data_IF_616386064966
#
_entry.id   IF_616386064966
#
_cell.length_a   1.000
_cell.length_b   1.000
_cell.length_c   1.000
_cell.angle_alpha   90.00
_cell.angle_beta   90.00
_cell.angle_gamma   90.00
#
_symmetry.space_group_name_H-M   'P 1'
#
loop_
_entity.id
_entity.type
_entity.pdbx_description
1 polymer ?
#
# COMPACT_ATOMS: atom_id res chain seq x y z
N UNK A 1 -12.72 35.20 -50.02
CA UNK A 1 -13.36 36.18 -50.84
C UNK A 1 -13.33 37.72 -50.58
N UNK A 2 -12.20 38.51 -51.09
CA UNK A 2 -12.26 39.53 -51.88
C UNK A 2 -10.56 39.65 -52.34
N UNK A 3 -10.37 39.57 -53.62
CA UNK A 3 -8.91 39.91 -54.27
C UNK A 3 -9.73 41.67 -54.14
N UNK A 4 -8.43 42.38 -54.22
CA UNK A 4 -8.13 43.53 -55.10
C UNK A 4 -6.97 43.97 -55.58
N UNK A 5 -6.13 43.09 -56.73
CA UNK A 5 -6.16 44.25 -58.03
C UNK A 5 -5.22 45.08 -58.24
N UNK A 6 -4.25 44.74 -59.08
CA UNK A 6 -3.12 45.56 -59.84
C UNK A 6 -3.67 46.99 -59.97
N UNK A 7 -2.67 47.78 -59.93
CA UNK A 7 -2.75 49.07 -61.02
C UNK A 7 -1.05 49.23 -61.34
N UNK A 8 -0.59 49.07 -62.55
CA UNK A 8 0.63 49.50 -63.40
C UNK A 8 0.43 50.50 -63.88
N UNK A 9 1.63 51.49 -63.74
CA UNK A 9 2.05 52.81 -64.00
C UNK A 9 3.03 52.46 -64.72
N UNK A 10 3.39 52.62 -65.78
CA UNK A 10 4.56 52.99 -66.97
C UNK A 10 4.78 54.17 -67.08
N UNK A 11 5.82 54.44 -67.46
CA UNK A 11 6.83 55.79 -68.00
C UNK A 11 8.16 56.16 -67.56
N UNK A 12 9.81 55.99 -67.87
CA UNK A 12 9.81 56.51 -69.34
C UNK A 12 10.94 57.48 -69.00
N UNK A 13 11.94 57.49 -68.89
CA UNK A 13 13.52 58.65 -68.72
C UNK A 13 14.67 58.42 -68.66
N UNK A 14 15.05 57.85 -69.92
CA UNK A 14 16.81 57.86 -70.72
C UNK A 14 17.50 58.98 -70.03
N UNK A 15 18.28 58.36 -68.97
CA UNK A 15 19.59 59.09 -68.28
C UNK A 15 21.02 58.73 -68.46
N UNK A 16 21.87 58.55 -69.16
CA UNK A 16 23.35 58.13 -69.39
C UNK A 16 24.06 58.86 -68.16
N UNK A 17 24.56 58.03 -67.14
CA UNK A 17 26.02 58.28 -66.65
C UNK A 17 26.61 57.62 -66.20
N UNK A 18 27.65 57.49 -66.95
CA UNK A 18 29.20 57.23 -66.27
C UNK A 18 29.47 55.77 -65.45
N UNK A 19 30.11 55.08 -65.97
CA UNK A 19 30.83 53.75 -65.29
C UNK A 19 32.17 54.42 -63.93
N UNK A 20 31.55 54.17 -63.13
CA UNK A 20 32.90 54.80 -62.17
C UNK A 20 32.96 52.99 -61.62
N UNK A 21 34.44 52.71 -61.30
CA UNK A 21 35.11 51.63 -60.85
C UNK A 21 35.31 51.77 -59.77
N UNK A 22 33.91 51.32 -58.43
CA UNK A 22 34.17 51.35 -57.10
C UNK A 22 33.90 49.52 -56.90
N UNK A 23 34.58 49.14 -56.79
CA UNK A 23 34.06 47.62 -56.71
C UNK A 23 35.24 46.44 -56.42
N UNK A 24 36.67 46.89 -55.64
CA UNK A 24 37.48 45.54 -54.97
C UNK A 24 37.67 45.92 -53.57
N UNK A 25 37.48 46.79 -53.19
CA UNK A 25 37.81 46.53 -51.61
C UNK A 25 36.84 46.67 -50.18
N UNK A 26 35.53 47.29 -50.81
CA UNK A 26 34.46 46.72 -49.90
C UNK A 26 34.14 45.27 -49.45
N UNK A 27 34.45 44.27 -50.67
CA UNK A 27 33.87 42.89 -49.97
C UNK A 27 34.95 42.26 -48.74
N UNK A 28 35.49 42.32 -48.78
CA UNK A 28 36.46 42.05 -47.79
C UNK A 28 35.13 42.30 -46.16
N UNK A 29 35.68 43.72 -45.64
CA UNK A 29 35.23 44.58 -45.22
C UNK A 29 33.43 44.30 -44.88
N UNK A 30 32.85 43.87 -45.81
CA UNK A 30 31.46 43.78 -45.54
C UNK A 30 31.03 41.99 -45.00
N UNK A 31 31.99 41.29 -45.55
CA UNK A 31 32.18 39.83 -45.07
C UNK A 31 32.36 39.81 -43.74
N UNK A 32 33.98 40.74 -43.22
CA UNK A 32 33.70 40.23 -42.02
C UNK A 32 33.38 41.44 -41.11
N UNK A 33 32.37 42.33 -41.33
CA UNK A 33 31.23 42.44 -40.74
C UNK A 33 30.25 41.79 -40.68
N UNK A 34 29.93 40.98 -41.70
CA UNK A 34 28.39 40.18 -41.83
C UNK A 34 28.73 39.09 -40.46
N UNK A 35 29.87 38.64 -40.49
CA UNK A 35 30.20 37.16 -39.72
C UNK A 35 30.39 37.90 -38.42
N UNK A 36 30.93 39.36 -38.42
CA UNK A 36 30.65 39.27 -36.90
C UNK A 36 29.37 39.53 -36.15
N UNK A 37 28.43 40.54 -36.98
CA UNK A 37 27.22 40.48 -36.85
C UNK A 37 26.40 38.77 -36.46
N UNK A 38 26.95 38.05 -37.58
CA UNK A 38 26.08 36.82 -36.84
C UNK A 38 26.54 36.21 -35.69
N UNK A 39 27.72 36.04 -35.29
CA UNK A 39 28.41 35.35 -34.50
C UNK A 39 28.05 36.66 -32.70
N UNK A 40 27.70 37.61 -32.93
CA UNK A 40 27.52 38.77 -32.00
C UNK A 40 25.64 38.32 -31.97
N UNK A 41 25.22 38.01 -32.27
CA UNK A 41 23.71 37.45 -32.67
C UNK A 41 23.15 36.17 -32.46
N UNK A 42 24.29 35.36 -31.89
CA UNK A 42 23.90 33.95 -31.49
C UNK A 42 23.34 33.98 -29.96
N UNK A 43 22.85 33.39 -29.52
CA UNK A 43 21.96 33.51 -28.65
C UNK A 43 22.66 32.46 -27.64
N UNK A 44 23.35 31.80 -27.93
CA UNK A 44 24.98 30.32 -27.47
C UNK A 44 26.00 31.37 -27.00
N UNK A 45 26.37 31.39 -25.41
CA UNK A 45 27.72 31.78 -25.40
C UNK A 45 28.75 31.25 -26.53
N UNK A 46 29.59 32.17 -26.80
CA UNK A 46 30.70 31.73 -27.41
C UNK A 46 31.79 32.71 -27.65
N UNK A 47 33.20 32.12 -27.74
CA UNK A 47 34.33 32.67 -27.91
C UNK A 47 34.81 31.82 -29.20
N UNK A 48 35.75 32.87 -29.84
CA UNK A 48 36.84 32.40 -30.79
C UNK A 48 38.33 32.67 -30.44
N UNK A 49 38.92 31.57 -30.31
CA UNK A 49 40.55 32.09 -30.07
C UNK A 49 41.40 31.59 -31.33
N UNK A 50 42.63 32.59 -31.61
CA UNK A 50 43.31 32.49 -32.65
C UNK A 50 44.68 31.42 -32.18
N UNK A 51 45.55 31.23 -33.07
CA UNK A 51 46.90 29.99 -32.76
C UNK A 51 47.49 30.56 -31.93
N UNK A 52 47.39 31.93 -31.85
CA UNK A 52 47.82 32.63 -30.55
C UNK A 52 47.58 32.52 -29.28
N UNK A 53 46.40 32.00 -28.76
CA UNK A 53 45.69 31.90 -27.68
C UNK A 53 44.82 32.88 -27.53
N UNK A 54 44.68 34.36 -28.61
CA UNK A 54 44.48 35.48 -28.60
C UNK A 54 42.76 35.20 -28.76
N UNK A 55 41.91 36.08 -27.77
CA UNK A 55 40.43 35.96 -27.95
C UNK A 55 40.20 36.85 -29.17
N UNK A 56 39.62 36.11 -30.17
CA UNK A 56 39.48 36.80 -31.35
C UNK A 56 38.07 37.13 -31.32
N UNK A 57 37.17 36.96 -31.01
CA UNK A 57 35.55 36.42 -30.99
C UNK A 57 35.17 36.53 -29.62
N UNK A 58 34.62 37.35 -28.83
CA UNK A 58 33.31 37.24 -28.01
C UNK A 58 32.01 37.57 -28.34
N UNK A 59 30.73 37.06 -27.95
CA UNK A 59 29.56 37.24 -28.42
C UNK A 59 28.86 37.85 -27.12
N UNK A 60 27.96 38.68 -27.07
CA UNK A 60 27.12 39.25 -26.39
C UNK A 60 25.98 38.07 -25.35
N UNK A 61 26.16 36.93 -25.78
CA UNK A 61 25.39 35.98 -24.84
C UNK A 61 26.73 35.62 -23.87
N UNK A 62 28.06 35.53 -24.04
CA UNK A 62 28.89 35.02 -23.50
C UNK A 62 29.51 36.57 -22.26
N UNK A 63 29.41 37.55 -23.08
CA UNK A 63 29.52 38.94 -22.49
C UNK A 63 28.42 38.76 -21.11
N UNK A 64 26.86 38.11 -21.27
CA UNK A 64 25.63 37.84 -20.08
C UNK A 64 26.05 37.13 -19.55
N UNK A 65 26.58 35.77 -19.76
CA UNK A 65 26.93 34.74 -18.49
C UNK A 65 27.80 35.06 -18.21
N UNK A 66 29.14 35.43 -18.31
CA UNK A 66 30.67 35.24 -17.70
C UNK A 66 30.52 36.77 -17.01
N UNK A 67 29.67 37.90 -17.01
CA UNK A 67 29.53 39.45 -16.81
C UNK A 67 30.91 39.75 -16.84
N UNK A 68 31.63 39.22 -18.17
CA UNK A 68 32.89 40.01 -18.48
C UNK A 68 32.69 41.16 -20.16
N UNK A 69 32.86 41.88 -20.05
CA UNK A 69 32.72 42.42 -21.87
C UNK A 69 33.89 42.55 -22.56
N UNK A 70 33.42 42.07 -23.65
CA UNK A 70 34.19 41.52 -24.54
C UNK A 70 35.44 42.83 -24.54
N UNK A 71 34.96 44.45 -24.95
CA UNK A 71 36.31 45.38 -24.81
C UNK A 71 37.45 45.02 -23.50
N UNK A 72 37.33 43.67 -22.52
CA UNK A 72 38.66 43.94 -21.71
C UNK A 72 38.75 42.55 -21.54
N UNK A 73 38.67 41.71 -23.02
CA UNK A 73 38.81 40.29 -23.47
C UNK A 73 39.65 39.73 -24.55
N UNK A 74 39.61 40.69 -25.81
CA UNK A 74 39.71 40.77 -26.84
C UNK A 74 40.88 40.79 -27.44
N UNK A 75 41.71 40.20 -27.79
CA UNK A 75 43.55 40.50 -28.37
C UNK A 75 44.03 39.81 -26.48
N UNK A 76 43.21 39.25 -25.86
CA UNK A 76 44.37 38.90 -24.39
C UNK A 76 43.96 37.36 -24.78
N UNK A 77 44.74 36.86 -23.80
CA UNK A 77 44.52 35.42 -23.62
C UNK A 77 43.81 34.89 -21.99
N UNK A 78 42.43 35.96 -21.86
CA UNK A 78 42.11 35.51 -20.96
C UNK A 78 40.55 35.14 -21.00
N UNK A 79 40.29 34.13 -21.67
CA UNK A 79 39.21 33.48 -22.33
C UNK A 79 38.77 32.81 -20.44
N UNK A 80 39.91 31.82 -20.08
CA UNK A 80 39.70 31.45 -18.67
C UNK A 80 39.04 31.82 -17.76
N UNK A 81 39.31 33.37 -17.51
CA UNK A 81 38.44 33.78 -16.55
C UNK A 81 37.08 34.01 -16.63
N UNK A 82 36.58 33.46 -17.43
CA UNK A 82 34.40 33.48 -17.41
C UNK A 82 34.32 32.12 -16.81
N UNK A 83 35.67 31.21 -16.28
CA UNK A 83 34.89 30.04 -15.92
C UNK A 83 35.54 29.33 -14.67
N UNK A 84 36.90 29.80 -14.61
CA UNK A 84 37.70 29.74 -13.40
C UNK A 84 38.32 30.74 -12.98
N UNK A 85 38.84 30.22 -11.88
CA UNK A 85 39.45 31.25 -10.16
C UNK A 85 41.16 31.29 -10.63
N UNK A 86 41.40 30.52 -11.37
CA UNK A 86 42.93 30.45 -11.56
C UNK A 86 42.93 29.97 -13.12
N UNK A 87 44.36 30.76 -13.62
CA UNK A 87 44.95 30.25 -14.61
C UNK A 87 44.95 29.00 -15.74
N UNK A 88 44.02 28.30 -16.43
CA UNK A 88 44.70 27.38 -16.85
C UNK A 88 43.68 27.13 -18.30
N UNK A 89 44.27 26.35 -19.42
CA UNK A 89 43.88 26.05 -20.63
C UNK A 89 42.36 25.89 -20.51
N UNK A 90 41.53 26.28 -21.41
CA UNK A 90 40.21 26.25 -21.71
C UNK A 90 39.99 24.80 -22.96
N UNK A 91 38.51 24.23 -23.33
CA UNK A 91 39.27 23.03 -24.65
C UNK A 91 39.77 24.03 -25.55
N UNK A 92 39.26 24.57 -26.02
CA UNK A 92 39.58 26.16 -27.51
C UNK A 92 41.11 25.81 -27.44
N UNK A 93 41.64 25.89 -26.15
CA UNK A 93 43.08 25.95 -26.23
C UNK A 93 44.24 25.02 -26.40
N UNK A 94 43.73 23.66 -26.13
CA UNK A 94 43.90 22.71 -26.18
C UNK A 94 43.90 22.32 -27.25
N UNK A 95 42.86 22.62 -28.12
CA UNK A 95 42.44 22.41 -29.89
C UNK A 95 43.70 23.07 -30.20
N UNK A 96 44.08 24.31 -30.43
CA UNK A 96 44.72 25.17 -30.70
C UNK A 96 46.24 24.50 -30.73
N UNK A 97 46.64 23.93 -29.36
CA UNK A 97 47.94 23.30 -29.23
C UNK A 97 48.20 22.03 -29.61
N UNK A 98 47.17 21.05 -30.37
CA UNK A 98 46.89 20.34 -30.52
C UNK A 98 47.27 18.89 -29.56
N UNK A 99 46.81 19.28 -28.51
CA UNK A 99 47.19 18.90 -27.42
C UNK A 99 45.89 18.15 -26.61
N UNK A 100 45.40 17.30 -27.85
CA UNK A 100 44.18 16.78 -27.36
C UNK A 100 43.93 15.43 -26.20
N UNK A 101 45.15 14.94 -26.51
CA UNK A 101 46.08 13.91 -25.14
C UNK A 101 45.81 14.67 -24.16
N UNK A 102 46.11 15.48 -24.20
CA UNK A 102 46.41 16.60 -22.64
C UNK A 102 43.96 17.06 -21.53
N UNK A 103 43.78 16.59 -22.72
CA UNK A 103 41.84 16.53 -22.61
C UNK A 103 41.68 16.05 -21.09
N UNK A 104 42.26 14.46 -21.11
CA UNK A 104 42.10 13.69 -19.09
C UNK A 104 42.50 14.45 -18.33
N UNK A 105 43.60 15.02 -18.57
CA UNK A 105 43.83 15.94 -17.20
C UNK A 105 43.17 16.97 -16.58
N UNK A 106 42.55 17.50 -17.66
CA UNK A 106 41.64 19.03 -17.19
C UNK A 106 40.18 18.75 -16.87
N UNK A 107 39.99 17.68 -17.74
CA UNK A 107 38.67 17.21 -18.07
C UNK A 107 38.32 15.58 -17.58
N UNK A 108 38.89 14.87 -16.73
CA UNK A 108 38.45 13.69 -16.56
C UNK A 108 37.64 13.05 -16.21
N UNK A 109 36.47 12.30 -16.93
CA UNK A 109 35.13 11.44 -17.13
C UNK A 109 34.84 12.38 -17.32
N UNK A 110 34.60 13.67 -17.61
CA UNK A 110 33.85 14.92 -18.19
C UNK A 110 33.24 14.74 -19.61
N UNK A 111 34.80 14.77 -20.29
CA UNK A 111 34.67 14.99 -21.58
C UNK A 111 34.13 13.89 -22.49
N UNK A 112 33.95 14.42 -24.50
CA UNK A 112 34.04 12.73 -24.64
C UNK A 112 34.33 13.79 -26.33
N UNK A 113 34.46 13.01 -27.33
CA UNK A 113 34.54 13.13 -28.79
C UNK A 113 33.02 13.58 -29.24
N UNK A 114 33.21 14.83 -29.90
CA UNK A 114 32.14 15.20 -30.40
C UNK A 114 31.42 13.80 -31.80
N UNK A 115 29.80 13.43 -31.69
CA UNK A 115 29.74 12.34 -32.41
C UNK A 115 29.68 13.61 -33.51
N UNK A 116 28.99 14.57 -33.99
CA UNK A 116 28.24 15.34 -34.83
C UNK A 116 29.54 16.29 -35.86
N UNK A 117 30.90 16.80 -35.06
CA UNK A 117 31.95 17.22 -35.46
C UNK A 117 32.92 16.80 -35.95
N UNK A 118 33.61 16.62 -36.51
CA UNK A 118 34.75 15.68 -36.61
C UNK A 118 36.13 17.14 -35.61
N UNK A 119 36.85 16.43 -35.51
CA UNK A 119 38.13 17.16 -34.70
C UNK A 119 37.11 18.15 -33.16
N UNK A 120 36.07 17.92 -32.73
CA UNK A 120 35.35 18.52 -31.97
C UNK A 120 35.05 17.34 -30.47
N UNK A 121 35.22 18.19 -29.50
CA UNK A 121 34.89 18.05 -27.76
C UNK A 121 34.07 18.43 -27.39
N UNK A 122 33.11 17.42 -26.63
CA UNK A 122 31.97 18.06 -25.51
C UNK A 122 32.82 17.74 -24.15
N UNK A 123 32.21 18.57 -23.25
CA UNK A 123 32.43 18.26 -22.03
C UNK A 123 30.86 18.68 -20.92
N UNK A 124 31.02 18.51 -20.10
CA UNK A 124 29.66 19.09 -19.23
C UNK A 124 30.31 18.75 -17.53
N UNK A 125 30.76 20.37 -16.70
CA UNK A 125 30.67 20.63 -15.76
C UNK A 125 30.01 21.64 -14.89
N UNK A 126 30.04 21.52 -13.64
CA UNK A 126 29.85 22.63 -12.55
C UNK A 126 30.59 23.59 -12.29
N UNK A 127 29.82 24.78 -12.38
CA UNK A 127 30.67 26.49 -12.03
C UNK A 127 29.82 26.50 -11.09
N UNK A 128 30.40 26.29 -9.69
CA UNK A 128 29.91 26.81 -8.35
C UNK A 128 29.50 28.64 -8.53
N UNK A 129 31.37 29.00 -9.18
CA UNK A 129 31.13 30.78 -9.00
C UNK A 129 30.34 31.50 -10.17
N UNK A 130 29.50 30.79 -10.98
CA UNK A 130 29.06 31.28 -12.40
C UNK A 130 27.25 31.64 -11.95
N UNK A 131 26.74 32.73 -11.55
CA UNK A 131 25.53 33.04 -11.20
C UNK A 131 25.46 32.64 -10.02
N UNK A 132 24.28 32.86 -9.67
CA UNK A 132 23.87 33.15 -8.00
C UNK A 132 23.93 31.79 -7.25
N UNK A 133 23.66 30.69 -7.51
CA UNK A 133 23.65 29.24 -7.26
C UNK A 133 24.49 28.33 -8.08
N UNK A 134 25.62 29.16 -8.80
CA UNK A 134 26.09 27.91 -10.08
C UNK A 134 25.45 27.42 -10.97
N UNK A 135 26.51 27.07 -11.95
CA UNK A 135 25.44 26.79 -13.48
C UNK A 135 26.62 24.90 -13.94
N UNK A 136 25.38 24.48 -14.43
CA UNK A 136 25.61 23.68 -15.06
C UNK A 136 26.33 23.86 -16.58
N UNK A 137 27.11 23.77 -17.33
CA UNK A 137 27.38 24.20 -18.48
C UNK A 137 27.86 22.83 -19.20
N UNK A 138 27.28 22.58 -20.69
CA UNK A 138 27.84 21.40 -21.79
C UNK A 138 28.72 22.71 -22.51
N UNK A 139 30.08 22.27 -22.51
CA UNK A 139 30.87 23.42 -23.75
C UNK A 139 31.42 22.24 -24.93
N UNK A 140 31.44 22.93 -26.20
CA UNK A 140 31.52 22.06 -26.90
C UNK A 140 32.68 23.01 -27.75
N UNK A 141 33.98 22.66 -27.68
CA UNK A 141 35.05 22.92 -28.41
C UNK A 141 35.54 22.41 -29.84
N UNK A 142 35.60 22.98 -31.07
CA UNK A 142 35.95 22.69 -32.56
C UNK A 142 36.82 23.52 -33.15
N UNK A 143 38.18 22.67 -33.50
CA UNK A 143 39.15 23.59 -34.77
C UNK A 143 37.96 24.30 -35.57
N UNK A 144 38.87 25.22 -36.20
CA UNK A 144 38.84 25.70 -37.15
C UNK A 144 39.87 25.86 -38.09
N UNK A 145 39.69 25.48 -39.09
CA UNK A 145 40.64 25.59 -40.76
C UNK A 145 40.77 26.33 -41.58
N UNK A 146 41.48 27.18 -42.17
CA UNK A 146 41.41 27.56 -43.33
C UNK A 146 41.57 26.81 -44.87
N UNK A 147 41.20 27.23 -46.04
CA UNK A 147 40.42 26.52 -47.23
C UNK A 147 41.83 25.70 -47.05
N UNK A 148 42.92 25.51 -46.61
CA UNK A 148 43.83 24.72 -47.59
C UNK A 148 43.95 23.10 -46.17
N UNK A 149 43.33 23.75 -45.13
CA UNK A 149 43.14 22.72 -43.95
C UNK A 149 43.77 23.21 -43.08
N UNK A 150 44.70 24.23 -42.98
CA UNK A 150 45.71 24.48 -41.92
C UNK A 150 44.87 25.09 -40.40
N UNK A 151 45.13 24.80 -39.74
CA UNK A 151 44.60 25.32 -38.21
C UNK A 151 44.40 26.73 -37.92
N UNK A 152 43.51 27.46 -37.94
CA UNK A 152 43.67 29.12 -37.61
C UNK A 152 43.20 29.50 -36.45
N UNK A 153 42.59 28.47 -35.61
CA UNK A 153 42.06 28.78 -34.12
C UNK A 153 40.96 27.72 -34.11
N UNK A 154 40.81 28.21 -33.06
CA UNK A 154 39.40 27.35 -32.36
C UNK A 154 38.10 27.86 -32.13
N UNK A 155 37.09 27.30 -31.80
CA UNK A 155 35.74 27.97 -31.08
C UNK A 155 35.24 27.46 -30.13
N UNK A 156 34.85 27.94 -28.97
CA UNK A 156 34.17 27.39 -27.56
C UNK A 156 32.86 27.86 -27.64
N UNK A 157 31.75 26.89 -27.30
CA UNK A 157 30.47 27.34 -27.43
C UNK A 157 29.90 26.30 -26.21
N UNK A 158 29.04 27.33 -25.27
CA UNK A 158 28.55 26.49 -23.93
C UNK A 158 27.18 26.86 -23.75
N UNK A 159 26.78 26.05 -23.42
CA UNK A 159 25.23 25.67 -22.85
C UNK A 159 24.73 25.20 -21.56
N UNK A 160 24.10 26.40 -21.54
CA UNK A 160 23.63 26.08 -19.54
C UNK A 160 22.93 25.07 -19.66
N UNK A 161 22.72 23.84 -18.81
CA UNK A 161 21.79 22.40 -18.69
C UNK A 161 21.64 22.56 -17.45
N UNK A 162 21.84 23.53 -16.47
CA UNK A 162 21.21 23.73 -15.27
C UNK A 162 19.89 23.63 -14.86
N UNK A 163 18.94 23.74 -15.68
CA UNK A 163 17.42 22.96 -15.40
C UNK A 163 17.58 21.86 -15.90
N UNK A 164 17.80 21.81 -16.85
CA UNK A 164 18.02 20.07 -17.55
C UNK A 164 18.57 18.89 -16.13
N UNK A 165 19.50 19.37 -16.00
CA UNK A 165 20.48 18.65 -14.65
C UNK A 165 19.54 18.62 -13.68
N UNK A 166 18.92 19.85 -13.06
CA UNK A 166 18.09 19.88 -12.04
C UNK A 166 17.02 19.12 -12.21
N UNK A 167 15.51 18.93 -13.26
CA UNK A 167 14.92 18.58 -13.52
C UNK A 167 15.31 16.36 -13.68
N UNK A 168 16.49 16.02 -13.92
CA UNK A 168 17.13 14.94 -14.25
C UNK A 168 17.29 14.62 -12.57
N UNK A 169 17.71 15.20 -11.90
CA UNK A 169 19.01 15.11 -10.48
C UNK A 169 17.13 15.09 -9.37
N UNK A 170 15.95 15.85 -9.50
CA UNK A 170 14.39 15.76 -9.12
C UNK A 170 13.79 14.17 -9.54
N UNK A 171 13.76 13.88 -10.66
CA UNK A 171 13.05 12.65 -10.71
C UNK A 171 13.77 11.63 -10.30
N UNK A 172 15.37 11.55 -10.37
CA UNK A 172 16.14 10.19 -9.82
C UNK A 172 15.88 10.30 -8.53
N UNK A 173 15.90 11.68 -7.64
CA UNK A 173 15.58 11.96 -6.14
C UNK A 173 14.32 11.12 -6.04
N UNK A 174 13.49 11.22 -6.72
CA UNK A 174 11.80 11.10 -7.00
C UNK A 174 11.49 9.19 -6.89
N UNK A 175 12.37 8.42 -7.68
CA UNK A 175 12.46 7.50 -8.30
C UNK A 175 12.98 6.46 -7.02
N UNK A 176 14.04 6.91 -6.71
CA UNK A 176 14.67 6.42 -5.51
C UNK A 176 14.12 6.59 -4.02
N UNK A 177 12.93 7.71 -3.56
CA UNK A 177 12.08 7.73 -2.60
C UNK A 177 11.11 7.24 -2.72
N UNK A 178 10.43 6.64 -4.12
CA UNK A 178 9.57 5.91 -3.99
C UNK A 178 9.73 4.09 -3.79
N UNK A 179 11.00 3.89 -4.02
CA UNK A 179 11.80 2.79 -4.30
C UNK A 179 12.15 2.48 -2.44
N UNK A 180 12.22 3.35 -1.94
CA UNK A 180 12.58 3.52 -0.48
C UNK A 180 11.52 3.20 0.76
N UNK A 181 10.43 3.88 -0.11
CA UNK A 181 9.02 3.52 0.57
C UNK A 181 8.58 2.23 0.55
N UNK A 182 8.32 1.68 -0.88
CA UNK A 182 7.82 0.56 -0.68
C UNK A 182 9.17 -0.50 -0.40
N UNK A 183 10.21 -0.62 -0.36
CA UNK A 183 11.48 -1.16 0.09
C UNK A 183 11.43 -1.37 1.59
N UNK A 184 11.38 -0.25 2.40
CA UNK A 184 10.96 -0.28 3.68
C UNK A 184 9.60 -0.66 4.31
N UNK A 185 8.85 -0.78 3.57
CA UNK A 185 7.23 -1.29 3.87
C UNK A 185 7.26 -2.60 4.73
N UNK A 186 7.05 -2.59 5.56
CA UNK A 186 6.69 -3.98 6.32
C UNK A 186 5.89 -4.95 5.81
N UNK A 187 4.84 -4.81 4.98
CA UNK A 187 4.06 -5.49 3.71
C UNK A 187 4.62 -6.23 2.72
N UNK A 188 4.91 -7.62 3.06
CA UNK A 188 5.63 -8.02 1.56
C UNK A 188 4.84 -7.93 0.26
N UNK A 189 5.44 -8.07 -0.61
CA UNK A 189 4.81 -6.73 -1.88
C UNK A 189 5.70 -7.27 -3.09
N UNK A 190 5.28 -7.75 -4.12
CA UNK A 190 6.11 -7.85 -5.25
C UNK A 190 4.72 -7.42 -6.47
N UNK A 191 5.53 -6.90 -7.85
CA UNK A 191 5.32 -6.32 -8.61
C UNK A 191 5.77 -7.10 -9.53
N UNK A 192 4.85 -7.33 -11.05
CA UNK A 192 5.05 -8.18 -12.32
C UNK A 192 4.22 -6.99 -13.48
N UNK A 193 5.44 -7.53 -14.51
CA UNK A 193 4.80 -6.61 -15.89
C UNK A 193 3.87 -7.86 -16.39
N UNK A 194 3.34 -6.78 -17.45
CA UNK A 194 2.31 -7.26 -18.73
C UNK A 194 2.95 -8.86 -18.90
N UNK A 195 4.36 -9.37 -19.05
CA UNK A 195 4.90 -10.45 -19.29
C UNK A 195 5.24 -11.52 -18.44
N UNK A 196 4.31 -10.94 -17.05
CA UNK A 196 4.22 -11.79 -15.74
C UNK A 196 6.24 -11.90 -15.32
N UNK A 197 6.82 -11.37 -15.73
CA UNK A 197 8.35 -11.12 -15.10
C UNK A 197 8.00 -9.76 -13.78
N UNK A 198 9.06 -10.61 -12.76
CA UNK A 198 8.91 -9.73 -11.22
C UNK A 198 9.75 -8.45 -11.24
N UNK A 199 9.28 -7.20 -11.43
CA UNK A 199 9.49 -5.79 -11.80
C UNK A 199 10.38 -5.69 -10.20
N UNK A 200 9.63 -5.94 -9.19
CA UNK A 200 9.93 -5.59 -8.05
C UNK A 200 9.66 -6.46 -7.03
N UNK A 201 10.49 -7.15 -5.94
CA UNK A 201 10.60 -7.74 -4.95
C UNK A 201 10.87 -7.03 -3.52
N UNK A 202 10.12 -6.72 -2.48
CA UNK A 202 10.55 -5.95 -1.61
C UNK A 202 10.88 -7.11 0.02
N UNK A 203 11.99 -6.22 0.84
CA UNK A 203 12.51 -7.37 1.90
C UNK A 203 11.87 -7.97 2.69
N UNK A 204 10.89 -7.63 2.55
CA UNK A 204 9.37 -7.97 3.97
C UNK A 204 8.96 -9.15 3.02
N UNK A 205 8.96 -9.37 1.52
CA UNK A 205 8.74 -10.35 0.93
C UNK A 205 9.84 -11.49 0.82
N UNK A 206 11.01 -10.73 0.70
CA UNK A 206 12.50 -11.72 0.77
C UNK A 206 12.59 -12.73 1.87
N UNK A 207 11.85 -11.68 3.83
CA UNK A 207 12.10 -12.54 4.92
C UNK A 207 10.92 -13.16 4.86
N UNK A 208 9.90 -13.14 4.26
CA UNK A 208 8.66 -14.23 4.21
C UNK A 208 9.04 -15.59 3.65
N UNK A 209 9.27 -15.57 2.26
CA UNK A 209 9.33 -16.26 1.54
C UNK A 209 10.59 -17.63 1.32
N UNK A 210 12.46 -16.33 1.95
CA UNK A 210 13.30 -16.65 2.08
C UNK A 210 14.00 -16.78 0.75
N UNK A 211 13.09 -16.08 -0.69
CA UNK A 211 14.42 -15.69 -1.73
C UNK A 211 14.24 -14.84 -1.93
N UNK A 212 15.60 -14.49 -2.46
CA UNK A 212 16.12 -13.36 -2.27
C UNK A 212 15.55 -12.32 -4.30
N UNK A 213 15.43 -10.86 -3.55
CA UNK A 213 15.12 -9.93 -4.78
C UNK A 213 16.18 -10.33 -6.04
N UNK A 214 16.99 -10.17 -5.86
CA UNK A 214 18.14 -10.71 -6.58
C UNK A 214 17.80 -11.55 -8.15
N UNK A 215 17.51 -12.64 -7.46
CA UNK A 215 17.01 -14.46 -7.86
C UNK A 215 15.52 -14.02 -8.86
N UNK A 216 15.10 -13.41 -7.95
CA UNK A 216 13.60 -13.17 -8.59
C UNK A 216 13.36 -12.49 -9.61
N UNK A 217 13.59 -10.83 -9.92
CA UNK A 217 13.54 -9.77 -10.34
C UNK A 217 14.02 -10.44 -12.17
N UNK A 218 13.27 -10.02 -12.91
CA UNK A 218 13.42 -10.37 -14.66
C UNK A 218 12.67 -11.70 -14.65
N UNK A 219 12.43 -12.60 -13.95
CA UNK A 219 12.08 -14.11 -14.18
C UNK A 219 10.11 -14.16 -13.33
N UNK A 220 9.75 -15.13 -14.18
CA UNK A 220 8.44 -15.45 -14.26
C UNK A 220 8.01 -16.56 -12.63
N UNK A 221 9.19 -16.42 -11.75
CA UNK A 221 8.99 -17.66 -10.46
C UNK A 221 8.66 -17.17 -9.34
N UNK A 222 7.67 -15.83 -9.69
CA UNK A 222 7.01 -15.63 -8.04
C UNK A 222 6.27 -16.73 -7.21
N UNK A 223 5.54 -17.89 -8.42
CA UNK A 223 4.94 -18.57 -7.41
C UNK A 223 5.61 -19.71 -6.75
N UNK A 224 6.84 -19.64 -6.89
CA UNK A 224 7.96 -20.01 -6.11
C UNK A 224 8.12 -19.90 -4.52
N UNK A 225 7.55 -18.64 -4.48
CA UNK A 225 7.27 -18.15 -2.89
C UNK A 225 6.58 -18.87 -2.17
N UNK A 226 5.40 -19.14 -2.92
CA UNK A 226 4.54 -19.67 -2.02
C UNK A 226 3.39 -21.06 -2.43
N UNK A 227 3.82 -21.66 -3.45
CA UNK A 227 3.59 -23.13 -4.52
C UNK A 227 4.99 -23.83 -4.35
N UNK A 228 4.66 -25.46 -4.58
CA UNK A 228 5.86 -25.80 -4.59
C UNK A 228 5.60 -26.39 -5.95
N UNK A 229 4.59 -25.92 -6.88
CA UNK A 229 4.35 -26.66 -8.09
C UNK A 229 4.07 -24.97 -9.23
N UNK A 230 4.49 -24.89 -10.49
CA UNK A 230 3.94 -23.92 -11.19
C UNK A 230 2.40 -23.75 -11.19
N UNK A 231 2.01 -22.58 -10.84
CA UNK A 231 0.95 -22.28 -10.87
C UNK A 231 0.50 -20.21 -11.22
N UNK A 232 -0.57 -19.99 -11.18
CA UNK A 232 -0.71 -18.58 -11.21
C UNK A 232 -0.75 -17.51 -10.04
N UNK A 233 -0.16 -16.82 -9.75
CA UNK A 233 -0.53 -15.71 -8.68
C UNK A 233 -1.84 -15.20 -8.74
N UNK A 234 -2.13 -14.64 -8.03
CA UNK A 234 -3.71 -13.61 -8.15
C UNK A 234 -3.45 -12.43 -9.24
N UNK A 235 -2.31 -11.96 -9.03
CA UNK A 235 -1.28 -10.53 -10.04
C UNK A 235 -1.38 -11.37 -11.69
N UNK A 236 -0.85 -12.99 -12.10
CA UNK A 236 -0.89 -13.45 -13.38
C UNK A 236 -2.66 -13.07 -13.55
N UNK A 237 -3.26 -13.89 -12.84
CA UNK A 237 -5.42 -13.47 -13.43
C UNK A 237 -5.38 -12.36 -13.25
N UNK A 238 -4.85 -11.15 -13.04
CA UNK A 238 -5.24 -10.02 -13.23
C UNK A 238 -5.08 -9.42 -14.30
N UNK A 239 -3.57 -9.75 -14.94
CA UNK A 239 -2.17 -9.57 -15.94
C UNK A 239 -3.34 -10.04 -16.70
N UNK A 240 -3.30 -11.58 -17.17
CA UNK A 240 -3.96 -12.03 -18.19
C UNK A 240 -5.59 -11.93 -18.14
N UNK A 241 -6.18 -11.01 -17.08
CA UNK A 241 -7.78 -10.48 -17.68
C UNK A 241 -8.36 -11.71 -17.35
N UNK A 242 -8.26 -12.86 -16.49
CA UNK A 242 -8.84 -14.22 -16.68
C UNK A 242 -9.36 -14.02 -14.87
N UNK A 243 -9.86 -13.55 -14.40
CA UNK A 243 -10.52 -13.09 -13.30
C UNK A 243 -11.64 -14.12 -13.02
N UNK A 244 -12.36 -14.18 -14.04
CA UNK A 244 -13.03 -15.42 -13.88
C UNK A 244 -12.93 -17.36 -13.72
N UNK A 245 -11.55 -17.24 -13.34
CA UNK A 245 -10.99 -18.40 -12.96
C UNK A 245 -10.77 -18.59 -11.84
N UNK A 246 -10.59 -17.52 -11.10
CA UNK A 246 -9.95 -17.20 -9.94
C UNK A 246 -10.58 -18.31 -8.80
N UNK A 247 -11.69 -18.51 -8.77
CA UNK A 247 -12.31 -19.52 -7.98
C UNK A 247 -11.87 -21.49 -8.45
N UNK A 248 -11.52 -21.19 -8.97
CA UNK A 248 -10.54 -22.69 -9.55
C UNK A 248 -9.18 -22.54 -8.64
N UNK A 249 -8.87 -21.76 -8.65
CA UNK A 249 -7.55 -21.83 -8.16
C UNK A 249 -7.70 -21.33 -6.51
N UNK A 250 -8.24 -20.91 -6.09
CA UNK A 250 -8.30 -20.04 -4.67
C UNK A 250 -10.45 -20.10 -4.23
N UNK A 251 -10.03 -20.30 -2.99
CA UNK A 251 -11.26 -21.59 -2.55
C UNK A 251 -12.55 -19.72 -2.19
N UNK A 252 -12.02 -19.13 -2.22
CA UNK A 252 -12.87 -17.78 -1.80
C UNK A 252 -11.71 -16.11 -2.09
N UNK A 253 -12.50 -15.56 -3.25
CA UNK A 253 -12.14 -14.32 -3.64
C UNK A 253 -13.32 -13.38 -3.55
N UNK A 254 -13.13 -11.89 -2.85
CA UNK A 254 -14.10 -10.88 -2.62
C UNK A 254 -12.90 -9.69 -3.72
N UNK A 255 -14.04 -9.42 -4.24
CA UNK A 255 -13.58 -7.98 -4.52
C UNK A 255 -13.65 -6.99 -3.25
N UNK A 256 -12.21 -5.90 -3.66
CA UNK A 256 -12.36 -5.13 -2.52
C UNK A 256 -13.21 -4.25 -2.39
N UNK A 257 -13.69 -3.67 -1.50
CA UNK A 257 -14.61 -2.55 -0.83
C UNK A 257 -14.27 -1.40 -0.87
N UNK A 258 -12.77 -1.33 -0.89
CA UNK A 258 -11.84 -0.02 -0.89
C UNK A 258 -11.29 0.52 -2.21
N UNK A 259 -10.87 -0.30 -2.76
CA UNK A 259 -10.52 -0.14 -4.60
C UNK A 259 -11.31 -0.63 -5.42
N UNK A 260 -11.19 0.14 -6.37
CA UNK A 260 -12.17 -0.49 -7.73
C UNK A 260 -10.59 -1.66 -8.53
N UNK A 261 -10.93 -2.53 -9.18
CA UNK A 261 -10.55 -3.62 -9.67
C UNK A 261 -9.39 -4.21 -8.83
N UNK A 262 -9.21 -4.23 -7.25
CA UNK A 262 -8.98 -4.95 -6.68
C UNK A 262 -9.45 -5.80 -5.77
N UNK A 263 -8.38 -7.63 -5.76
CA UNK A 263 -9.15 -8.60 -5.57
C UNK A 263 -8.51 -8.73 -4.30
N UNK A 264 -9.11 -9.82 -3.28
CA UNK A 264 -8.10 -9.83 -1.91
C UNK A 264 -8.74 -12.08 -1.91
N UNK A 265 -7.87 -12.37 -1.57
CA UNK A 265 -8.18 -13.96 -1.48
C UNK A 265 -7.51 -14.48 0.42
N UNK A 266 -8.00 -15.54 0.95
CA UNK A 266 -6.93 -15.82 1.90
C UNK A 266 -7.07 -17.55 1.60
N UNK A 267 -5.73 -17.94 2.16
CA UNK A 267 -5.25 -19.09 1.92
C UNK A 267 -4.30 -19.76 2.83
N UNK A 268 -3.76 -20.89 2.94
CA UNK A 268 -3.24 -21.83 4.02
C UNK A 268 -2.16 -22.24 3.64
N UNK A 269 -0.98 -21.90 3.62
CA UNK A 269 0.00 -21.90 2.83
C UNK A 269 1.18 -22.84 3.89
N UNK A 270 1.21 -24.21 3.72
CA UNK A 270 1.85 -25.32 5.07
C UNK A 270 2.88 -25.20 4.65
N UNK A 271 4.03 -24.84 3.27
CA UNK A 271 5.49 -25.01 3.45
C UNK A 271 6.04 -23.28 4.39
N UNK A 272 5.17 -22.60 4.23
CA UNK A 272 5.49 -21.17 5.02
C UNK A 272 5.81 -21.07 6.09
N UNK A 273 7.11 -21.25 6.47
CA UNK A 273 7.63 -21.33 8.31
C UNK A 273 7.26 -22.57 8.85
N UNK A 274 7.69 -22.13 9.75
CA UNK A 274 7.17 -23.97 10.53
C UNK A 274 6.06 -23.71 10.69
N UNK A 275 5.01 -24.60 10.86
CA UNK A 275 3.59 -25.19 10.60
C UNK A 275 2.91 -24.59 10.02
N UNK A 276 3.37 -23.66 8.86
CA UNK A 276 2.33 -23.40 7.74
C UNK A 276 1.94 -22.12 7.91
N UNK A 277 1.40 -21.06 7.04
CA UNK A 277 1.04 -19.87 7.34
C UNK A 277 -0.17 -19.41 6.60
N UNK A 278 -1.13 -19.16 7.47
CA UNK A 278 -2.27 -17.88 6.95
C UNK A 278 -1.65 -16.77 6.16
N UNK A 279 -2.02 -16.51 4.78
CA UNK A 279 -1.81 -15.42 4.41
C UNK A 279 -3.04 -14.44 3.79
N UNK A 280 -3.26 -13.69 3.85
CA UNK A 280 -4.74 -12.47 3.12
C UNK A 280 -3.17 -12.20 1.83
N UNK A 281 -3.57 -12.42 0.53
CA UNK A 281 -3.13 -11.60 -0.55
C UNK A 281 -4.15 -10.45 -1.47
N UNK A 282 -3.78 -9.65 -1.68
CA UNK A 282 -4.65 -7.87 -2.28
C UNK A 282 -3.82 -7.77 -3.57
N UNK A 283 -4.34 -8.05 -4.93
CA UNK A 283 -4.10 -7.61 -6.01
C UNK A 283 -4.20 -6.60 -6.52
N UNK A 284 -3.81 -5.27 -6.83
CA UNK A 284 -4.39 -4.57 -7.61
C UNK A 284 -3.62 -4.25 -8.75
N UNK A 285 -4.49 -4.00 -9.77
CA UNK A 285 -3.78 -3.29 -11.51
C UNK A 285 -2.76 -1.94 -11.04
N UNK A 286 -1.69 -2.23 -11.81
CA UNK A 286 -0.77 -0.63 -11.83
C UNK A 286 -1.49 -0.13 -13.46
N UNK A 287 -1.62 0.72 -13.19
CA UNK A 287 -2.17 1.86 -14.60
C UNK A 287 -1.30 3.08 -15.00
N UNK A 288 -0.72 3.20 -16.39
CA UNK A 288 -0.40 3.98 -16.76
C UNK A 288 -0.85 5.02 -16.66
N UNK A 289 -0.52 6.72 -17.09
CA UNK A 289 -1.10 7.72 -16.59
C UNK A 289 -2.41 8.15 -18.04
N UNK A 290 -2.07 7.10 -18.60
CA UNK A 290 -3.26 6.94 -20.03
C UNK A 290 -4.35 5.85 -19.39
N UNK A 291 -4.24 5.50 -18.26
CA UNK A 291 -5.43 4.79 -17.61
C UNK A 291 -4.81 2.85 -18.10
N UNK A 292 -4.26 2.70 -19.41
CA UNK A 292 -4.01 1.83 -19.83
C UNK A 292 -2.97 0.49 -18.76
N UNK A 293 -3.48 -0.77 -18.62
CA UNK A 293 -2.75 -1.52 -17.62
C UNK A 293 -0.98 -1.43 -18.16
N UNK A 294 -0.24 -2.15 -16.98
CA UNK A 294 0.87 -1.90 -17.21
C UNK A 294 1.45 -2.70 -16.28
N UNK A 295 0.79 -3.72 -15.83
CA UNK A 295 1.13 -5.02 -14.77
C UNK A 295 0.17 -4.69 -13.16
N UNK A 296 0.86 -5.72 -12.54
CA UNK A 296 -0.04 -5.40 -11.26
C UNK A 296 1.17 -5.52 -9.67
N UNK A 297 0.17 -4.86 -9.02
CA UNK A 297 1.33 -5.53 -7.07
C UNK A 297 0.21 -6.52 -6.68
N UNK A 298 0.98 -6.69 -5.90
CA UNK A 298 0.66 -8.30 -4.74
C UNK A 298 1.03 -7.53 -3.92
N UNK A 299 0.30 -7.67 -2.67
CA UNK A 299 0.83 -7.20 -1.36
C UNK A 299 0.46 -8.94 -0.20
N UNK A 300 1.11 -9.01 0.60
CA UNK A 300 0.80 -10.46 1.64
C UNK A 300 0.74 -9.77 2.81
N UNK A 301 -0.61 -10.16 3.65
CA UNK A 301 -0.56 -10.04 4.75
C UNK A 301 -0.43 -11.67 5.67
N UNK A 302 0.37 -11.46 6.90
CA UNK A 302 0.27 -13.05 7.39
C UNK A 302 -1.02 -12.83 9.10
N UNK A 303 -2.33 -13.53 8.28
CA UNK A 303 -3.26 -13.30 8.96
C UNK A 303 -3.25 -14.96 9.97
N UNK A 304 -2.21 -15.81 10.39
CA UNK A 304 -1.79 -16.70 11.06
C UNK A 304 -2.42 -16.83 12.70
N UNK A 305 -2.12 -15.46 13.44
CA UNK A 305 -2.37 -15.28 14.65
C UNK A 305 -4.21 -15.21 15.11
N UNK A 306 -4.65 -13.89 13.51
CA UNK A 306 -5.76 -13.80 13.48
C UNK A 306 -6.85 -15.50 13.81
N UNK A 307 -6.30 -16.21 12.58
CA UNK A 307 -7.01 -17.19 12.13
C UNK A 307 -6.75 -18.47 13.55
N UNK A 308 -5.94 -18.79 14.03
CA UNK A 308 -6.13 -19.26 14.96
C UNK A 308 -6.56 -18.72 16.73
N UNK A 309 -6.55 -17.11 16.90
CA UNK A 309 -7.73 -17.08 17.76
C UNK A 309 -8.63 -16.77 17.42
N UNK A 310 -9.53 -16.82 16.12
CA UNK A 310 -10.81 -17.10 15.80
C UNK A 310 -11.05 -18.16 16.09
N UNK A 311 -10.02 -19.36 15.42
CA UNK A 311 -10.24 -20.96 15.86
C UNK A 311 -10.74 -21.40 17.06
N UNK A 312 -9.41 -20.64 18.49
CA UNK A 312 -9.52 -20.91 19.88
C UNK A 312 -11.07 -20.28 20.26
N UNK A 313 -11.26 -19.18 19.42
CA UNK A 313 -13.04 -18.63 20.12
C UNK A 313 -13.92 -19.98 20.03
N UNK A 314 -14.05 -20.10 18.51
CA UNK A 314 -15.28 -21.03 18.10
C UNK A 314 -14.99 -22.73 18.82
N UNK A 315 -13.70 -23.08 19.22
CA UNK A 315 -13.23 -24.13 20.06
C UNK A 315 -13.60 -24.06 21.08
N UNK A 316 -13.54 -23.20 21.89
CA UNK A 316 -14.20 -22.60 23.16
C UNK A 316 -15.25 -22.57 23.41
N UNK A 317 -16.34 -21.72 22.38
CA UNK A 317 -17.32 -22.09 22.20
C UNK A 317 -18.25 -23.26 22.36
N UNK A 318 -17.48 -24.41 21.21
CA UNK A 318 -17.77 -26.04 21.25
C UNK A 318 -17.91 -26.60 22.93
N UNK A 319 -16.26 -26.45 22.86
CA UNK A 319 -16.07 -27.17 24.50
C UNK A 319 -17.26 -26.66 25.87
N UNK A 320 -17.42 -25.07 25.98
CA UNK A 320 -18.29 -24.50 26.72
C UNK A 320 -19.89 -25.65 26.31
N UNK A 321 -20.59 -25.29 25.25
CA UNK A 321 -21.63 -26.16 24.55
C UNK A 321 -21.94 -27.14 25.12
N UNK A 322 -20.51 -28.35 24.77
CA UNK A 322 -20.53 -29.80 25.06
C UNK A 322 -20.58 -30.31 26.57
N UNK A 323 -20.19 -28.91 27.38
CA UNK A 323 -19.77 -29.24 28.50
C UNK A 323 -21.20 -28.93 29.26
N UNK A 324 -21.74 -28.09 28.94
CA UNK A 324 -23.39 -27.60 29.42
C UNK A 324 -24.62 -28.63 28.96
N UNK A 325 -24.16 -29.36 27.71
CA UNK A 325 -25.19 -30.76 27.27
C UNK A 325 -24.47 -31.89 28.11
N UNK A 326 -23.71 -32.09 28.64
CA UNK A 326 -22.97 -32.97 29.11
C UNK A 326 -23.65 -32.93 31.07
N UNK A 327 -24.61 -32.34 31.64
CA UNK A 327 -24.43 -31.88 32.53
C UNK A 327 -25.40 -32.95 32.41
N UNK A 328 -25.78 -33.73 34.29
CA UNK A 328 -26.69 -34.56 34.18
C UNK A 328 -27.57 -33.68 35.04
N UNK A 329 -27.20 -32.90 35.34
CA UNK A 329 -28.60 -31.71 36.20
C UNK A 329 -29.09 -31.23 35.05
N UNK A 330 -30.89 -31.22 34.83
CA UNK A 330 -31.53 -30.26 33.80
C UNK A 330 -31.23 -29.15 34.29
N UNK A 331 -30.60 -28.24 33.20
CA UNK A 331 -30.55 -26.99 33.15
C UNK A 331 -31.36 -25.85 31.79
N UNK A 332 -31.51 -24.72 31.85
CA UNK A 332 -31.52 -24.16 30.81
C UNK A 332 -30.77 -22.48 31.20
N UNK A 333 -30.95 -21.81 30.26
CA UNK A 333 -29.98 -20.24 30.35
C UNK A 333 -31.12 -19.20 29.41
N UNK A 334 -31.44 -18.48 29.87
CA UNK A 334 -32.20 -16.90 28.87
C UNK A 334 -31.02 -16.07 29.21
N UNK A 335 -31.56 -15.29 28.09
CA UNK A 335 -30.43 -13.69 27.85
C UNK A 335 -31.56 -13.21 28.40
N UNK A 336 -30.98 -11.52 28.03
CA UNK A 336 -31.84 -10.26 28.62
C UNK A 336 -33.14 -10.20 27.94
N UNK A 337 -33.45 -10.85 27.16
CA UNK A 337 -34.68 -10.81 25.99
C UNK A 337 -35.43 -11.22 26.54
N UNK A 338 -35.22 -12.76 27.44
CA UNK A 338 -36.03 -13.87 27.65
C UNK A 338 -36.13 -15.11 26.56
N UNK A 339 -35.06 -14.78 25.87
CA UNK A 339 -35.01 -15.93 24.58
C UNK A 339 -33.97 -16.95 25.18
N UNK A 340 -34.41 -18.16 25.38
CA UNK A 340 -33.98 -19.56 25.38
C UNK A 340 -32.47 -19.29 25.00
N UNK A 341 -31.15 -19.48 25.36
CA UNK A 341 -29.60 -19.15 24.84
C UNK A 341 -29.46 -21.02 24.86
N UNK A 342 -29.34 -21.69 25.62
CA UNK A 342 -29.56 -23.09 26.10
C UNK A 342 -30.16 -23.95 27.07
N UNK A 343 -30.65 -25.15 26.14
CA UNK A 343 -31.06 -26.09 26.94
C UNK A 343 -31.12 -27.29 27.01
N UNK A 344 -30.89 -28.09 28.42
CA UNK A 344 -29.52 -28.82 28.01
C UNK A 344 -30.58 -30.58 27.67
N UNK A 345 -29.29 -31.54 27.79
CA UNK A 345 -30.08 -33.03 27.31
C UNK A 345 -31.02 -33.79 28.41
N UNK A 346 -30.08 -32.92 29.81
CA UNK A 346 -31.10 -33.63 31.08
C UNK A 346 -32.40 -32.84 31.00
N UNK A 347 -32.44 -31.55 30.57
CA UNK A 347 -33.91 -30.77 30.69
C UNK A 347 -34.95 -31.39 29.28
N UNK A 348 -33.71 -31.53 28.30
CA UNK A 348 -34.91 -32.97 27.22
C UNK A 348 -35.50 -34.13 28.16
N UNK A 349 -34.64 -35.00 28.63
CA UNK A 349 -34.87 -36.12 29.14
C UNK A 349 -36.08 -35.65 30.29
N UNK A 350 -35.95 -34.66 31.44
CA UNK A 350 -36.95 -34.52 32.48
C UNK A 350 -38.37 -34.01 31.83
N UNK A 351 -38.24 -33.28 30.78
CA UNK A 351 -39.65 -32.26 30.05
C UNK A 351 -39.71 -33.15 29.21
N UNK A 352 -39.38 -33.69 27.92
CA UNK A 352 -39.67 -34.29 26.95
C UNK A 352 -39.95 -33.05 25.52
N UNK A 353 -39.15 -31.74 25.88
CA UNK A 353 -39.29 -30.45 25.12
C UNK A 353 -37.67 -30.69 24.52
N UNK A 354 -37.82 -30.98 23.19
CA UNK A 354 -36.46 -30.93 22.65
C UNK A 354 -35.78 -29.31 22.50
N UNK A 355 -34.34 -29.12 22.82
CA UNK A 355 -33.99 -27.83 22.32
C UNK A 355 -34.23 -27.46 21.39
N UNK A 356 -34.09 -27.87 20.35
CA UNK A 356 -34.08 -27.28 18.77
C UNK A 356 -35.78 -26.82 18.89
N UNK A 357 -36.87 -26.93 19.42
CA UNK A 357 -38.08 -26.23 19.83
C UNK A 357 -37.93 -25.12 20.78
N UNK A 358 -37.09 -25.33 21.76
CA UNK A 358 -36.84 -24.70 22.75
C UNK A 358 -35.99 -22.87 22.43
N UNK A 359 -35.03 -23.60 21.90
CA UNK A 359 -33.76 -22.23 21.99
C UNK A 359 -34.23 -21.38 21.11
N UNK A 360 -34.09 -20.24 21.07
CA UNK A 360 -34.28 -18.66 20.71
C UNK A 360 -35.95 -18.60 20.73
N UNK A 361 -37.09 -19.12 21.38
CA UNK A 361 -37.96 -18.61 22.30
C UNK A 361 -38.25 -18.24 23.56
N UNK A 362 -39.06 -17.59 23.66
CA UNK A 362 -39.36 -17.23 25.40
C UNK A 362 -40.58 -18.27 26.28
N UNK A 363 -40.51 -19.12 25.78
CA UNK A 363 -41.47 -20.03 25.94
C UNK A 363 -41.06 -21.52 26.73
N UNK A 364 -40.05 -21.43 28.04
CA UNK A 364 -39.26 -22.38 29.16
C UNK A 364 -40.56 -22.67 30.22
N UNK A 365 -41.72 -21.44 30.67
CA UNK A 365 -42.85 -21.81 31.09
C UNK A 365 -43.23 -23.31 30.70
N UNK A 366 -43.31 -23.22 29.82
CA UNK A 366 -44.17 -24.59 29.12
C UNK A 366 -43.53 -25.52 29.32
N UNK A 367 -42.23 -25.79 29.84
CA UNK A 367 -41.91 -26.95 30.73
C UNK A 367 -42.00 -27.70 31.79
N UNK A 368 -42.85 -26.57 32.76
CA UNK A 368 -43.00 -26.51 34.21
C UNK A 368 -44.84 -26.11 34.20
N UNK A 369 -45.42 -25.34 33.18
CA UNK A 369 -46.92 -24.88 34.12
C UNK A 369 -47.48 -24.29 32.59
N UNK A 370 -48.50 -25.03 32.64
CA UNK A 370 -49.61 -25.40 32.12
C UNK A 370 -49.84 -23.79 31.25
N UNK A 371 -49.84 -22.61 32.39
CA UNK A 371 -49.81 -21.54 30.93
C UNK A 371 -49.33 -20.82 31.52
N UNK A 372 -48.83 -19.30 30.59
CA UNK A 372 -47.85 -18.71 30.41
C UNK A 372 -47.42 -18.05 31.78
N UNK A 373 -46.59 -18.09 32.43
CA UNK A 373 -45.70 -17.77 33.49
C UNK A 373 -44.35 -17.29 33.95
N UNK A 374 -43.65 -16.12 34.40
CA UNK A 374 -42.20 -16.20 34.55
C UNK A 374 -42.13 -17.38 35.57
N UNK A 375 -40.25 -17.68 34.64
CA UNK A 375 -40.12 -18.81 35.83
C UNK A 375 -39.39 -17.96 36.98
N UNK A 376 -38.28 -18.81 37.67
CA UNK A 376 -37.17 -17.69 38.15
C UNK A 376 -36.20 -17.13 37.88
N UNK A 377 -35.74 -17.64 36.71
CA UNK A 377 -34.86 -17.07 36.01
C UNK A 377 -35.40 -15.72 35.56
N UNK A 378 -36.56 -15.59 34.68
CA UNK A 378 -37.49 -14.54 34.37
C UNK A 378 -37.29 -13.38 35.38
N UNK A 379 -37.58 -13.81 36.23
CA UNK A 379 -37.67 -12.85 37.61
C UNK A 379 -36.61 -11.86 37.92
N UNK A 380 -35.69 -12.66 37.79
CA UNK A 380 -33.64 -12.51 38.00
C UNK A 380 -33.45 -11.19 36.93
N UNK A 381 -33.79 -11.73 35.73
CA UNK A 381 -33.77 -11.06 34.51
C UNK A 381 -33.96 -10.00 34.55
N UNK A 382 -35.69 -9.59 35.05
CA UNK A 382 -36.03 -8.44 35.50
C UNK A 382 -35.64 -7.83 36.34
N UNK A 383 -34.42 -7.89 37.11
CA UNK A 383 -34.53 -7.79 38.57
C UNK A 383 -35.50 -7.55 39.55
N UNK A 384 -36.76 -8.36 39.16
CA UNK A 384 -37.62 -8.26 40.18
C UNK A 384 -37.98 -9.55 40.79
N UNK A 385 -36.66 -9.59 42.03
CA UNK A 385 -36.83 -10.41 42.95
C UNK A 385 -37.80 -9.82 44.29
N UNK A 386 -38.11 -9.03 43.89
CA UNK A 386 -39.42 -8.56 45.00
C UNK A 386 -40.71 -9.39 44.54
N UNK A 387 -40.84 -9.39 43.34
CA UNK A 387 -41.99 -10.32 43.07
C UNK A 387 -42.00 -12.40 43.16
N UNK A 388 -40.60 -12.18 43.36
CA UNK A 388 -40.89 -13.82 43.78
C UNK A 388 -41.31 -14.41 44.96
N UNK A 389 -41.88 -13.19 46.16
CA UNK A 389 -42.67 -14.14 46.89
C UNK A 389 -43.80 -14.52 46.06
N UNK A 390 -44.41 -13.28 45.58
CA UNK A 390 -45.77 -13.28 44.96
C UNK A 390 -45.93 -14.66 43.97
N UNK A 391 -44.91 -15.22 43.60
CA UNK A 391 -45.16 -16.40 42.48
C UNK A 391 -44.48 -18.06 43.10
N UNK A 392 -43.99 -17.89 44.08
CA UNK A 392 -43.21 -19.19 45.03
C UNK A 392 -43.17 -18.69 46.45
N UNK A 393 -44.62 -18.28 46.46
CA UNK A 393 -44.95 -17.76 48.36
C UNK A 393 -44.80 -19.07 49.65
N UNK A 394 -44.17 -19.03 50.33
CA UNK A 394 -43.75 -20.22 51.50
C UNK A 394 -42.58 -21.29 50.38
N UNK A 395 -42.34 -21.30 49.45
CA UNK A 395 -41.56 -22.30 48.96
C UNK A 395 -40.18 -21.67 48.51
N UNK A 396 -39.69 -20.41 48.57
CA UNK A 396 -38.45 -19.98 48.63
C UNK A 396 -37.62 -19.64 49.35
N UNK A 397 -36.11 -19.76 48.66
CA UNK A 397 -35.28 -19.09 49.91
C UNK A 397 -34.19 -18.29 48.90
N UNK A 398 -33.45 -17.10 49.60
CA UNK A 398 -32.32 -16.85 49.33
C UNK A 398 -31.42 -17.87 48.75
N UNK A 399 -30.63 -18.60 47.54
CA UNK A 399 -29.25 -19.61 48.26
C UNK A 399 -28.29 -18.85 49.07
N UNK A 400 -27.57 -19.87 50.16
CA UNK A 400 -26.60 -19.62 50.91
C UNK A 400 -25.50 -19.53 50.03
N UNK A 401 -25.24 -20.28 48.78
CA UNK A 401 -23.97 -20.97 48.28
C UNK A 401 -23.99 -19.50 46.83
N UNK A 402 -24.71 -19.23 46.84
CA UNK A 402 -25.09 -18.33 45.41
C UNK A 402 -25.15 -16.96 45.33
N UNK A 403 -24.49 -16.06 45.19
CA UNK A 403 -24.72 -14.70 45.41
C UNK A 403 -26.00 -14.46 44.60
N UNK A 404 -26.99 -13.52 44.79
CA UNK A 404 -27.86 -13.53 43.80
C UNK A 404 -29.15 -14.70 42.78
N UNK A 405 -28.69 -15.53 44.04
CA UNK A 405 -29.35 -16.58 43.31
C UNK A 405 -30.50 -17.06 44.72
N UNK A 406 -31.68 -17.60 43.88
CA UNK A 406 -32.78 -17.90 44.46
C UNK A 406 -33.25 -19.49 44.48
N UNK A 407 -33.67 -20.27 45.30
CA UNK A 407 -33.76 -21.63 45.51
C UNK A 407 -35.54 -21.76 45.55
N UNK A 408 -35.75 -22.53 45.18
CA UNK A 408 -37.29 -23.20 45.57
C UNK A 408 -38.08 -24.81 45.43
N UNK A 409 -38.49 -25.19 46.08
CA UNK A 409 -38.97 -26.57 45.92
C UNK A 409 -40.39 -26.92 45.70
N UNK A 410 -40.82 -26.87 44.57
CA UNK A 410 -42.38 -27.29 44.66
C UNK A 410 -42.29 -28.30 44.04
N UNK A 411 -44.44 -28.73 43.69
CA UNK A 411 -44.69 -30.45 42.97
C UNK A 411 -45.50 -30.05 41.30
N UNK A 412 -44.80 -30.22 40.48
CA UNK A 412 -45.49 -30.24 39.73
C UNK A 412 -46.16 -31.99 38.73
N UNK A 413 -47.45 -31.06 39.20
CA UNK A 413 -48.45 -32.54 38.81
C UNK A 413 -47.99 -32.78 37.81
N UNK A 414 -48.40 -31.86 36.49
CA UNK A 414 -48.07 -32.42 34.95
C UNK A 414 -46.85 -32.87 34.51
N UNK A 415 -45.73 -33.17 35.35
CA UNK A 415 -44.20 -33.46 35.17
C UNK A 415 -44.32 -35.30 35.10
N UNK A 416 -44.27 -36.06 33.76
CA UNK A 416 -44.31 -36.93 34.50
C UNK A 416 -45.53 -38.58 34.18
N UNK A 417 -45.37 -39.20 35.21
CA UNK A 417 -46.87 -40.17 34.84
C UNK A 417 -47.39 -39.67 36.42
N UNK A 418 -46.91 -39.46 37.40
CA UNK A 418 -47.32 -39.22 38.76
C UNK A 418 -46.70 -38.05 39.22
N UNK A 419 -46.42 -36.59 38.33
CA UNK A 419 -46.19 -35.48 39.17
C UNK A 419 -44.80 -35.80 39.36
N UNK A 420 -43.63 -34.62 39.61
CA UNK A 420 -42.83 -34.55 40.25
C UNK A 420 -42.05 -33.51 41.34
N UNK A 421 -41.29 -33.75 42.24
CA UNK A 421 -40.95 -32.61 43.04
C UNK A 421 -39.49 -32.32 42.73
N UNK A 422 -39.66 -30.89 42.44
CA UNK A 422 -38.77 -30.14 41.48
C UNK A 422 -37.85 -29.33 43.07
N UNK A 423 -36.45 -29.48 42.93
CA UNK A 423 -35.98 -28.19 43.39
C UNK A 423 -35.36 -27.43 42.23
N UNK A 424 -35.67 -26.38 42.23
CA UNK A 424 -35.06 -25.55 41.20
C UNK A 424 -34.37 -24.34 41.57
N UNK A 425 -32.95 -24.38 41.27
CA UNK A 425 -32.02 -22.73 41.67
C UNK A 425 -32.15 -21.85 40.62
N UNK A 426 -31.99 -20.31 40.54
CA UNK A 426 -31.80 -19.55 39.43
C UNK A 426 -31.19 -18.63 40.09
N UNK A 427 -29.54 -18.42 39.25
CA UNK A 427 -28.95 -17.72 39.30
C UNK A 427 -28.98 -16.58 37.99
N UNK A 428 -28.30 -15.50 38.51
CA UNK A 428 -27.89 -14.00 37.35
C UNK A 428 -26.74 -14.48 36.83
N UNK A 429 -26.30 -14.22 35.29
CA UNK A 429 -25.13 -14.36 34.53
C UNK A 429 -24.76 -13.41 34.23
N UNK A 430 -23.38 -12.88 34.76
CA UNK A 430 -22.77 -11.30 34.31
C UNK A 430 -22.02 -11.78 33.28
N UNK A 431 -21.75 -10.64 32.36
CA UNK A 431 -20.35 -10.18 31.95
C UNK A 431 -19.18 -9.66 32.54
N UNK A 432 -17.59 -9.67 32.30
CA UNK A 432 -17.00 -9.51 32.48
C UNK A 432 -16.59 -8.56 33.49
N UNK A 433 -17.69 -7.48 33.05
CA UNK A 433 -17.99 -5.82 33.66
C UNK A 433 -19.14 -5.82 34.78
N UNK A 434 -19.35 -6.86 34.83
CA UNK A 434 -20.50 -7.00 35.94
C UNK A 434 -21.84 -7.09 35.29
N UNK A 435 -22.17 -6.41 33.82
CA UNK A 435 -23.42 -6.42 33.73
C UNK A 435 -23.92 -7.41 33.45
N UNK A 436 -25.65 -7.47 33.85
CA UNK A 436 -26.48 -8.76 34.05
C UNK A 436 -26.54 -9.16 32.33
N UNK A 437 -26.44 -10.38 31.58
CA UNK A 437 -26.27 -10.44 30.41
C UNK A 437 -27.58 -11.92 30.22
N UNK A 438 -28.14 -12.27 30.99
CA UNK A 438 -29.02 -13.70 31.54
C UNK A 438 -29.17 -13.99 32.68
N UNK A 439 -29.67 -15.29 32.85
CA UNK A 439 -30.00 -16.36 33.88
C UNK A 439 -29.92 -17.38 33.47
N UNK A 440 -29.24 -18.66 34.42
CA UNK A 440 -29.30 -19.70 34.28
C UNK A 440 -30.38 -20.25 35.29
N UNK A 441 -31.25 -21.67 35.44
CA UNK A 441 -31.91 -22.35 36.13
C UNK A 441 -31.50 -23.45 36.31
N UNK A 442 -31.23 -24.08 37.05
CA UNK A 442 -30.90 -25.47 37.19
C UNK A 442 -32.39 -26.74 38.32
N UNK A 443 -32.28 -27.45 37.77
CA UNK A 443 -33.33 -28.30 38.42
C UNK A 443 -32.53 -29.86 38.86
N UNK A 444 -33.30 -30.09 39.90
CA UNK A 444 -33.07 -31.69 41.02
C UNK A 444 -34.14 -32.08 41.09
N UNK A 445 -34.33 -33.07 40.55
CA UNK A 445 -35.54 -33.73 41.30
C UNK A 445 -35.37 -34.86 42.38
N UNK A 446 -36.51 -34.13 43.15
CA UNK A 446 -36.25 -34.68 44.81
C UNK A 446 -37.37 -35.75 44.84
N UNK A 447 -38.37 -36.13 44.14
CA UNK A 447 -39.43 -37.22 44.23
C UNK A 447 -39.02 -38.22 44.76
N UNK A 448 -37.92 -39.21 44.83
CA UNK A 448 -38.07 -40.27 45.03
C UNK A 448 -37.56 -39.97 46.50
N UNK A 449 -36.56 -39.05 47.07
CA UNK A 449 -36.41 -38.54 48.56
C UNK A 449 -37.77 -38.09 49.15
N UNK A 450 -38.59 -37.18 48.84
CA UNK A 450 -39.68 -37.05 49.19
C UNK A 450 -40.48 -37.77 49.52
N UNK A 451 -40.76 -38.70 48.58
CA UNK A 451 -41.72 -39.92 49.07
C UNK A 451 -40.91 -40.89 50.27
N UNK A 452 -39.39 -41.25 49.92
CA UNK A 452 -38.99 -42.02 51.30
C UNK A 452 -39.38 -40.99 52.45
N UNK A 453 -38.77 -39.74 52.51
CA UNK A 453 -39.14 -38.98 53.60
C UNK A 453 -40.79 -39.12 54.58
N UNK A 454 -41.74 -38.94 53.70
CA UNK A 454 -43.12 -39.14 53.76
C UNK A 454 -43.37 -40.81 54.09
N UNK A 455 -43.41 -41.44 53.41
CA UNK A 455 -42.61 -43.23 53.93
C UNK A 455 -42.52 -43.25 55.29
N UNK A 456 -41.22 -42.93 55.73
CA UNK A 456 -40.58 -42.48 57.26
C UNK A 456 -41.28 -41.95 58.18
N UNK A 457 -42.31 -40.55 57.49
CA UNK A 457 -43.16 -40.00 58.73
C UNK A 457 -44.40 -40.91 58.77
N UNK A 458 -44.71 -41.69 57.98
CA UNK A 458 -45.68 -42.49 58.58
C UNK A 458 -45.79 -43.40 59.15
N UNK A 459 -44.18 -44.10 59.05
CA UNK A 459 -44.14 -45.34 59.65
C UNK A 459 -43.96 -44.54 61.29
N UNK A 460 -43.23 -43.25 61.52
CA UNK A 460 -43.26 -42.92 62.68
C UNK A 460 -44.23 -42.55 63.07
N UNK A 461 -45.24 -42.13 63.09
CA UNK A 461 -46.67 -41.71 63.06
C UNK A 461 -47.29 -42.77 63.54
N UNK A 462 -47.10 -43.96 62.57
CA UNK A 462 -47.91 -45.41 63.65
C UNK A 462 -47.26 -46.39 64.54
N UNK A 463 -46.05 -45.37 64.72
CA UNK A 463 -45.16 -46.71 66.15
C UNK A 463 -45.57 -45.71 67.60
N UNK A 464 -45.56 -44.14 67.16
CA UNK A 464 -46.26 -43.09 68.19
C UNK A 464 -47.73 -43.30 68.49
N UNK A 465 -48.51 -43.88 68.27
CA UNK A 465 -49.57 -43.80 68.49
C UNK A 465 -50.72 -42.79 68.44
N UNK A 466 -50.21 -41.60 67.78
CA UNK A 466 -51.54 -40.42 67.74
C UNK A 466 -51.94 -40.86 66.56
N UNK A 467 -53.61 -40.86 66.40
CA UNK A 467 -54.62 -41.38 65.98
C UNK A 467 -54.84 -39.41 64.99
N UNK A 468 -55.06 -40.08 64.40
CA UNK A 468 -55.05 -38.93 63.10
C UNK A 468 -55.89 -38.00 63.12
#
# INVERSE_FOLDING_TARGET
MKRKTVKKVDAGGSGKASKGQRGSSDKPRESAYLLHSIIQGFSIPAFVIGKDHKILYWNRALEQLSKIPMSKVIGTNQQWRAFYAEARPCMADLLVEGAADRMPKWYEGKYSKSDLLDEAFEATDFFPDLGEKGVWLRFTAAAIRDSHGELIGAIETLEDITDRKKAELTQRESEQQLFSVIEGSPIPTFVIGLDHKVIYWNRALEKLSRLAAEEMIGTNRHWQAFYAKERPCLSDLLVDQTLETIPEWYGGVAKSKLLEDTYEAEGFFPDLGEGGRWLRFTVSPIRSSRGALVGAIETLEDITERKETEQKVIESEKRLHSIVQGFSIPAFVIGKDHNIIYWNRALEKLTNLKAKDMVGTNQQWRAFYGKERPCMADLLVDRAADKVPKWYSGKYRKSDLIEEAYEATDFFPDLGKSGRWLRFTAAVIRDSRGALVGAVETLEDLTERKLAENALKKSTDRKSGKPS
#
